data_IF_562919065117
#
_entry.id   IF_562919065117
#
_cell.length_a   1.000
_cell.length_b   1.000
_cell.length_c   1.000
_cell.angle_alpha   90.00
_cell.angle_beta   90.00
_cell.angle_gamma   90.00
#
_symmetry.space_group_name_H-M   'P 1'
#
loop_
_entity.id
_entity.type
_entity.pdbx_description
1 polymer ?
#
# COMPACT_ATOMS: atom_id res chain seq x y z
N UNK A 1 4.30 -5.37 41.30
CA UNK A 1 3.83 -6.15 40.58
C UNK A 1 3.80 -7.45 40.38
N UNK A 2 5.10 -7.78 40.09
CA UNK A 2 5.56 -9.35 39.99
C UNK A 2 5.62 -9.71 41.22
N UNK A 3 5.94 -9.49 42.75
CA UNK A 3 5.53 -10.18 43.75
C UNK A 3 4.20 -10.11 44.03
N UNK A 4 2.81 -9.08 43.49
CA UNK A 4 1.85 -9.27 43.70
C UNK A 4 0.59 -10.76 43.51
N UNK A 5 1.23 -10.49 41.53
CA UNK A 5 0.96 -11.90 40.63
C UNK A 5 1.59 -12.85 41.22
N UNK A 6 2.82 -13.28 41.43
CA UNK A 6 3.18 -14.41 42.22
C UNK A 6 2.70 -14.95 43.78
N UNK A 7 2.11 -13.95 45.16
CA UNK A 7 2.24 -14.12 45.82
C UNK A 7 1.58 -13.02 46.56
N UNK A 8 -0.12 -13.11 45.69
CA UNK A 8 -0.92 -12.33 46.43
C UNK A 8 -1.51 -12.90 47.75
N UNK A 9 -1.75 -11.45 48.45
CA UNK A 9 -2.42 -11.73 49.91
C UNK A 9 -3.85 -11.58 49.55
N UNK A 10 -4.43 -10.94 48.44
CA UNK A 10 -5.71 -10.47 48.41
C UNK A 10 -6.53 -10.66 46.55
N UNK A 11 -7.55 -11.16 46.72
CA UNK A 11 -7.95 -11.03 44.91
C UNK A 11 -7.87 -9.42 44.56
N UNK A 12 -8.17 -8.47 45.35
CA UNK A 12 -7.39 -7.09 44.65
C UNK A 12 -6.06 -6.77 44.68
N UNK A 13 -4.84 -7.85 44.82
CA UNK A 13 -3.62 -7.33 44.87
C UNK A 13 -3.37 -8.18 43.34
N UNK A 14 -4.08 -9.00 42.76
CA UNK A 14 -4.27 -10.03 41.50
C UNK A 14 -4.78 -8.99 40.48
N UNK A 15 -5.81 -8.59 40.45
CA UNK A 15 -6.14 -7.66 40.06
C UNK A 15 -5.37 -6.07 39.31
N UNK A 16 -4.89 -5.57 40.59
CA UNK A 16 -4.36 -4.15 40.30
C UNK A 16 -2.52 -4.76 39.72
N UNK A 17 -2.20 -6.22 39.96
CA UNK A 17 -1.35 -6.42 39.40
C UNK A 17 -1.31 -7.01 37.61
N UNK A 18 -2.38 -7.61 37.85
CA UNK A 18 -2.90 -7.19 36.09
C UNK A 18 -2.85 -6.07 35.49
N UNK A 19 -4.00 -5.31 35.84
CA UNK A 19 -3.97 -3.60 35.31
C UNK A 19 -2.65 -3.47 35.48
N UNK A 20 -1.64 -3.27 35.88
CA UNK A 20 -0.36 -2.63 36.18
C UNK A 20 0.60 -3.23 35.26
N UNK A 21 0.34 -5.07 34.45
CA UNK A 21 1.18 -5.34 33.80
C UNK A 21 0.68 -5.31 32.42
N UNK A 22 -0.56 -4.89 31.70
CA UNK A 22 -1.36 -4.78 31.01
C UNK A 22 -1.64 -3.45 30.72
N UNK A 23 -0.72 -2.30 31.37
CA UNK A 23 -0.28 -1.25 31.36
C UNK A 23 0.76 -1.11 30.54
N UNK A 24 2.12 -1.14 31.08
CA UNK A 24 3.25 -1.79 31.37
C UNK A 24 3.38 -2.19 29.50
N UNK A 25 2.78 -3.49 29.13
CA UNK A 25 3.07 -3.88 27.89
C UNK A 25 2.44 -3.13 27.27
N UNK A 26 0.84 -2.23 26.94
CA UNK A 26 0.36 -1.54 26.18
C UNK A 26 1.49 0.25 26.06
N UNK A 27 2.00 0.59 27.13
CA UNK A 27 2.86 1.64 27.11
C UNK A 27 4.02 1.56 26.15
N UNK A 28 4.73 -0.22 26.47
CA UNK A 28 6.16 -0.13 25.70
C UNK A 28 5.80 -0.15 23.79
N UNK A 29 4.35 -1.11 23.76
CA UNK A 29 3.99 -0.61 22.66
C UNK A 29 4.17 0.71 22.03
N UNK A 30 3.10 1.29 22.69
CA UNK A 30 2.83 2.39 22.30
C UNK A 30 4.19 3.44 22.38
N UNK A 31 4.93 3.53 22.97
CA UNK A 31 6.54 4.12 22.92
C UNK A 31 6.94 3.87 21.63
N UNK A 32 7.26 2.57 21.65
CA UNK A 32 7.99 1.91 19.98
C UNK A 32 7.28 2.40 18.97
N UNK A 33 5.94 2.61 18.91
CA UNK A 33 5.32 3.18 17.94
C UNK A 33 5.44 4.42 17.55
N UNK A 34 5.47 5.45 18.73
CA UNK A 34 6.04 7.07 18.39
C UNK A 34 7.22 6.95 17.91
N UNK A 35 8.70 5.87 18.72
CA UNK A 35 10.27 6.67 18.28
C UNK A 35 9.57 5.71 16.21
N UNK A 36 8.77 4.77 16.08
CA UNK A 36 8.66 4.79 14.70
C UNK A 36 8.21 5.58 13.82
N UNK A 37 7.07 6.52 14.38
CA UNK A 37 6.59 7.53 13.64
C UNK A 37 7.69 8.86 13.71
N UNK A 38 8.46 9.07 14.68
CA UNK A 38 9.24 10.12 14.71
C UNK A 38 10.18 9.89 13.67
N UNK A 39 10.82 9.20 13.39
CA UNK A 39 11.60 7.83 12.63
C UNK A 39 11.56 8.41 11.22
N UNK A 40 10.17 8.08 11.35
CA UNK A 40 9.58 8.36 9.69
C UNK A 40 9.37 9.46 9.07
N UNK A 41 8.89 10.70 10.18
CA UNK A 41 8.20 11.74 10.24
C UNK A 41 9.88 12.88 9.67
N UNK A 42 11.29 12.31 10.55
CA UNK A 42 12.56 12.56 9.87
C UNK A 42 13.22 12.87 9.41
N UNK A 43 12.40 11.41 8.11
CA UNK A 43 12.97 10.97 6.41
C UNK A 43 12.31 11.86 5.60
N UNK A 44 12.60 12.46 4.27
CA UNK A 44 12.19 13.21 3.74
C UNK A 44 11.75 12.45 2.45
N UNK A 45 11.02 12.52 1.95
CA UNK A 45 10.00 11.97 0.96
C UNK A 45 10.08 12.97 -0.63
N UNK A 46 10.41 12.21 -1.58
CA UNK A 46 9.81 13.17 -3.11
C UNK A 46 8.27 13.70 -2.79
N UNK A 47 7.97 14.82 -3.18
CA UNK A 47 6.46 15.26 -3.26
C UNK A 47 6.06 15.35 -4.74
N UNK A 48 5.14 14.44 -4.38
CA UNK A 48 4.31 14.11 -5.88
C UNK A 48 2.85 14.98 -5.60
N UNK A 49 2.85 15.88 -6.69
CA UNK A 49 2.00 17.12 -6.70
C UNK A 49 0.95 16.55 -7.64
N UNK A 50 -0.03 15.05 -7.26
CA UNK A 50 -1.45 14.84 -7.91
C UNK A 50 -2.53 15.76 -8.14
N UNK A 51 -2.92 16.43 -9.12
CA UNK A 51 -4.39 17.52 -8.79
C UNK A 51 -4.94 16.62 -9.25
N UNK A 52 -6.33 17.66 -9.07
CA UNK A 52 -7.92 16.86 -8.99
C UNK A 52 -7.96 16.80 -10.72
N UNK A 53 -7.56 17.19 -11.63
CA UNK A 53 -7.74 16.72 -13.04
C UNK A 53 -6.69 15.77 -13.59
N UNK A 54 -6.04 14.94 -12.73
CA UNK A 54 -5.09 13.93 -12.78
C UNK A 54 -6.17 12.42 -12.46
N UNK A 55 -6.85 13.12 -11.60
CA UNK A 55 -7.71 11.89 -10.42
C UNK A 55 -8.96 11.78 -11.88
N UNK A 56 -9.39 13.06 -12.55
CA UNK A 56 -10.15 13.28 -12.92
C UNK A 56 -10.47 12.02 -14.28
N UNK A 57 -9.50 12.70 -14.92
CA UNK A 57 -8.90 11.66 -16.32
C UNK A 57 -8.39 10.54 -15.89
N UNK A 58 -8.07 9.79 -15.34
CA UNK A 58 -8.07 8.48 -14.63
C UNK A 58 -9.26 7.78 -14.49
N UNK A 59 -9.70 8.22 -13.69
CA UNK A 59 -11.22 7.71 -13.34
C UNK A 59 -12.44 7.61 -13.75
N UNK A 60 -12.42 8.72 -15.29
CA UNK A 60 -13.20 8.85 -16.35
C UNK A 60 -13.14 7.79 -17.47
N UNK A 61 -11.87 7.16 -17.32
CA UNK A 61 -11.59 5.93 -18.14
C UNK A 61 -11.72 4.94 -17.71
N UNK A 62 -12.40 4.82 -16.25
CA UNK A 62 -13.01 3.35 -15.15
C UNK A 62 -14.19 3.20 -16.14
N UNK A 63 -14.90 1.71 -16.27
CA UNK A 63 -16.31 1.26 -16.74
C UNK A 63 -17.24 1.77 -15.33
N UNK A 64 -16.95 2.53 -14.39
CA UNK A 64 -17.91 2.52 -13.24
C UNK A 64 -17.04 4.26 -12.31
N UNK A 65 -17.80 4.35 -11.66
CA UNK A 65 -17.68 5.14 -10.87
C UNK A 65 -17.12 4.96 -9.35
N UNK A 66 -15.86 5.92 -8.62
CA UNK A 66 -15.97 5.65 -7.64
C UNK A 66 -16.82 6.01 -6.40
N UNK A 67 -16.97 4.95 -5.29
CA UNK A 67 -18.27 5.20 -4.10
C UNK A 67 -16.93 6.36 -3.43
N UNK A 68 -18.20 7.29 -2.82
CA UNK A 68 -17.45 8.23 -1.75
C UNK A 68 -16.70 7.82 -0.74
N UNK A 69 -16.88 7.05 -0.34
CA UNK A 69 -15.15 6.48 0.30
C UNK A 69 -14.27 6.18 -0.41
N UNK A 70 -14.20 5.57 -1.25
CA UNK A 70 -13.17 5.25 -2.56
C UNK A 70 -12.31 6.84 -3.20
N UNK A 71 -13.48 7.68 -2.58
CA UNK A 71 -12.88 9.06 -3.68
C UNK A 71 -12.24 9.55 -2.50
N UNK A 72 -12.79 9.22 -1.13
CA UNK A 72 -12.11 10.00 0.01
C UNK A 72 -10.52 9.57 0.27
N UNK A 73 -10.72 7.97 0.28
CA UNK A 73 -9.37 7.39 0.88
C UNK A 73 -7.99 7.72 -0.87
N UNK A 74 -8.89 7.84 -1.43
CA UNK A 74 -7.80 8.00 -3.07
C UNK A 74 -7.27 9.58 -2.66
N UNK A 75 -8.08 10.56 -2.62
CA UNK A 75 -7.69 11.78 -1.91
C UNK A 75 -7.13 11.99 -0.50
N UNK A 76 -7.04 11.22 0.12
CA UNK A 76 -6.18 11.20 1.44
C UNK A 76 -4.75 10.69 1.15
N UNK A 77 -5.06 9.73 0.22
CA UNK A 77 -3.25 9.16 -0.18
C UNK A 77 -2.53 10.16 -0.90
N UNK A 78 -2.90 10.52 -2.37
CA UNK A 78 -3.07 12.29 -3.06
C UNK A 78 -2.83 12.84 -2.11
N UNK A 79 -3.22 13.46 -1.55
CA UNK A 79 -3.12 14.52 -0.42
C UNK A 79 -0.88 14.22 0.41
N UNK A 80 -1.02 13.03 1.15
CA UNK A 80 -0.08 12.40 1.57
C UNK A 80 0.92 12.26 0.83
N UNK A 81 0.60 12.05 -0.26
CA UNK A 81 2.19 11.48 -1.32
C UNK A 81 2.53 12.82 -1.54
N UNK A 82 1.65 14.22 -1.74
CA UNK A 82 2.09 15.60 -1.53
C UNK A 82 2.88 16.12 -0.89
N UNK A 83 3.53 15.51 0.75
CA UNK A 83 4.21 16.27 1.36
C UNK A 83 5.14 16.22 1.61
N UNK A 84 6.47 16.27 2.11
CA UNK A 84 7.87 16.14 2.13
C UNK A 84 8.16 15.14 3.36
N UNK A 85 7.11 13.98 3.83
CA UNK A 85 7.37 13.09 4.61
C UNK A 85 6.77 11.80 4.14
N UNK A 86 7.31 10.43 4.31
CA UNK A 86 7.09 9.61 3.52
C UNK A 86 5.14 9.28 4.07
N UNK A 87 4.85 8.60 3.39
CA UNK A 87 3.15 8.51 3.54
C UNK A 87 3.19 6.99 4.35
N UNK A 88 2.87 6.33 5.34
CA UNK A 88 2.52 5.52 6.11
C UNK A 88 1.19 5.45 6.03
N UNK A 89 0.24 4.79 5.31
CA UNK A 89 -1.22 4.36 5.36
C UNK A 89 -1.77 2.91 5.08
N UNK A 90 -2.72 2.61 6.13
CA UNK A 90 -3.18 1.42 5.64
C UNK A 90 -4.40 1.57 5.55
N UNK A 91 -5.27 0.88 4.03
CA UNK A 91 -6.17 1.28 3.24
C UNK A 91 -7.14 -0.19 3.84
N UNK A 92 -7.93 -0.07 4.75
CA UNK A 92 -8.81 -0.66 5.15
C UNK A 92 -10.07 -0.63 4.10
N UNK A 93 -10.97 -2.02 4.43
CA UNK A 93 -12.19 -1.97 4.12
C UNK A 93 -12.65 -3.67 3.63
N UNK A 94 -13.68 -3.97 3.44
CA UNK A 94 -14.36 -5.24 3.48
C UNK A 94 -13.59 -6.24 1.98
N UNK A 95 -13.94 -6.90 1.66
CA UNK A 95 -13.55 -7.99 1.01
C UNK A 95 -14.35 -7.49 -0.65
N UNK A 96 -13.96 -7.11 -1.41
CA UNK A 96 -14.75 -6.41 -2.66
C UNK A 96 -14.96 -4.99 -2.47
N UNK A 97 -14.57 -4.10 -1.36
CA UNK A 97 -14.67 -2.80 -1.46
C UNK A 97 -14.03 -1.94 -2.73
N UNK A 98 -13.04 -2.67 -3.39
CA UNK A 98 -12.55 -1.68 -4.34
C UNK A 98 -10.74 -1.57 -3.74
N UNK A 99 -10.24 -2.01 -2.55
CA UNK A 99 -9.11 -1.29 -2.16
C UNK A 99 -8.09 -1.20 -3.40
N UNK A 100 -8.18 -1.97 -4.40
CA UNK A 100 -7.15 -2.33 -5.06
C UNK A 100 -6.99 -1.34 -6.61
N UNK A 101 -8.17 -0.63 -6.65
CA UNK A 101 -8.72 -0.04 -7.45
C UNK A 101 -8.22 1.48 -7.04
N UNK A 102 -8.46 1.91 -5.46
CA UNK A 102 -7.85 3.03 -5.24
C UNK A 102 -6.26 2.65 -4.90
N UNK A 103 -5.68 1.86 -4.24
CA UNK A 103 -4.22 1.63 -4.83
C UNK A 103 -4.00 1.94 -6.51
N UNK A 104 -4.38 1.06 -6.94
CA UNK A 104 -4.12 1.48 -8.55
C UNK A 104 -4.14 2.79 -8.60
N UNK A 105 -5.17 3.39 -8.61
CA UNK A 105 -4.91 4.99 -9.14
C UNK A 105 -4.74 5.50 -8.85
N UNK A 106 -3.71 5.65 -7.30
CA UNK A 106 -2.54 6.48 -6.22
C UNK A 106 -1.04 5.70 -7.40
N UNK A 107 -0.89 4.46 -7.66
CA UNK A 107 0.02 4.68 -8.27
C UNK A 107 0.33 4.55 -9.60
N UNK A 108 -0.90 4.59 -10.66
CA UNK A 108 -0.49 5.61 -11.59
C UNK A 108 -0.52 6.71 -11.79
N UNK A 109 -1.08 7.28 -11.15
CA UNK A 109 -1.05 8.68 -10.89
C UNK A 109 0.24 9.21 -10.07
N UNK A 110 0.65 8.34 -9.43
CA UNK A 110 2.42 8.51 -8.84
C UNK A 110 3.68 8.65 -10.37
N UNK A 111 2.92 7.57 -10.65
CA UNK A 111 4.01 7.13 -11.99
C UNK A 111 3.27 8.29 -13.47
N UNK A 112 2.53 8.65 -13.53
CA UNK A 112 2.45 9.82 -14.63
C UNK A 112 3.29 11.41 -14.34
N UNK A 113 3.65 11.23 -13.07
CA UNK A 113 4.59 12.05 -12.19
C UNK A 113 6.75 11.60 -12.10
N UNK A 114 6.61 10.69 -12.86
CA UNK A 114 8.09 10.18 -13.72
C UNK A 114 8.63 9.47 -12.17
N UNK A 115 7.96 9.20 -11.27
CA UNK A 115 7.71 7.74 -10.41
C UNK A 115 7.99 6.67 -10.55
N UNK A 116 8.80 5.61 -10.24
CA UNK A 116 8.24 3.87 -10.30
C UNK A 116 7.25 3.34 -9.15
N UNK A 117 6.73 2.75 -9.85
CA UNK A 117 6.20 2.13 -8.39
C UNK A 117 5.94 0.43 -8.50
N UNK A 118 5.93 -0.07 -7.16
CA UNK A 118 5.66 -1.54 -6.70
C UNK A 118 4.29 -1.92 -6.20
N UNK A 119 3.92 -2.65 -7.15
CA UNK A 119 2.64 -3.24 -5.80
C UNK A 119 3.28 -4.84 -5.27
N UNK A 120 3.83 -4.93 -4.44
CA UNK A 120 4.14 -5.98 -3.78
C UNK A 120 2.73 -6.93 -2.65
N UNK A 121 2.80 -8.10 -3.48
CA UNK A 121 1.77 -9.34 -3.47
C UNK A 121 2.25 -10.91 -2.65
N UNK A 122 1.21 -11.35 -1.76
CA UNK A 122 2.31 -12.40 -0.97
C UNK A 122 2.09 -13.66 -1.88
N UNK A 123 1.76 -13.80 -2.88
CA UNK A 123 2.08 -15.00 -3.67
C UNK A 123 1.94 -14.89 -5.77
N UNK A 124 2.83 -15.29 -5.85
CA UNK A 124 2.65 -15.22 -7.68
C UNK A 124 1.35 -15.30 -7.97
N UNK A 125 0.46 -16.05 -7.48
CA UNK A 125 -1.13 -16.60 -8.04
C UNK A 125 -1.65 -14.99 -7.81
N UNK A 126 -1.48 -14.46 -7.21
CA UNK A 126 -2.47 -13.08 -6.77
C UNK A 126 -1.51 -12.11 -7.94
N UNK A 127 -0.42 -11.86 -7.86
CA UNK A 127 0.28 -11.18 -8.62
C UNK A 127 -0.14 -10.87 -10.27
N UNK A 128 -0.19 -12.40 -10.80
CA UNK A 128 -0.71 -12.56 -12.01
C UNK A 128 -2.01 -11.67 -12.17
N UNK A 129 -3.14 -12.37 -11.07
CA UNK A 129 -3.91 -11.47 -11.11
C UNK A 129 -4.15 -10.33 -11.12
N UNK A 130 -3.35 -9.36 -10.37
CA UNK A 130 -3.30 -7.89 -10.31
C UNK A 130 -2.51 -7.48 -11.72
N UNK A 131 -1.61 -8.03 -12.24
CA UNK A 131 -1.21 -8.01 -13.00
C UNK A 131 -2.28 -7.74 -14.49
N UNK A 132 -3.11 -8.97 -14.44
CA UNK A 132 -4.01 -8.96 -15.41
C UNK A 132 -5.50 -7.48 -15.26
N UNK A 133 -5.70 -7.32 -13.97
CA UNK A 133 -6.28 -6.01 -13.64
C UNK A 133 -6.12 -5.24 -14.12
N UNK A 134 -4.62 -4.54 -13.61
CA UNK A 134 -3.93 -3.52 -14.33
C UNK A 134 -3.75 -3.45 -15.26
N UNK A 135 -3.57 -4.23 -16.50
CA UNK A 135 -3.66 -4.03 -18.07
C UNK A 135 -5.12 -3.88 -18.20
N UNK A 136 -6.47 -4.47 -17.63
CA UNK A 136 -7.36 -4.04 -18.07
C UNK A 136 -7.39 -3.06 -17.83
N UNK A 137 -7.62 -2.32 -16.61
CA UNK A 137 -7.66 -0.56 -16.71
C UNK A 137 -6.58 0.55 -16.99
N UNK A 138 -5.45 -0.13 -17.55
CA UNK A 138 -4.77 1.06 -17.44
C UNK A 138 -3.89 0.62 -18.57
N UNK A 139 -4.51 -0.33 -19.94
CA UNK A 139 -3.60 -0.79 -21.02
C UNK A 139 -3.03 0.64 -21.99
N UNK A 140 -3.63 1.70 -21.31
CA UNK A 140 -3.21 2.93 -22.40
C UNK A 140 -1.85 3.57 -21.84
N UNK A 141 -1.56 3.32 -20.76
CA UNK A 141 -0.31 3.60 -19.68
C UNK A 141 0.94 3.36 -20.36
N UNK A 142 1.59 4.13 -20.87
CA UNK A 142 2.82 4.22 -21.68
C UNK A 142 4.09 4.11 -20.80
N UNK A 143 3.89 4.31 -19.66
CA UNK A 143 5.05 4.32 -18.71
C UNK A 143 5.59 2.80 -18.22
N UNK A 144 4.73 1.82 -18.79
CA UNK A 144 4.98 0.49 -18.67
C UNK A 144 4.28 -0.17 -17.13
N UNK A 145 3.38 -1.27 -17.56
CA UNK A 145 3.22 -1.81 -16.25
C UNK A 145 3.96 -3.41 -16.72
N UNK A 146 4.50 -3.98 -15.33
CA UNK A 146 5.48 -5.03 -14.83
C UNK A 146 4.91 -6.23 -14.33
N UNK A 147 5.32 -7.13 -14.76
CA UNK A 147 4.93 -8.35 -14.14
C UNK A 147 6.05 -8.97 -13.45
N UNK A 148 7.11 -9.34 -12.20
CA UNK A 148 8.06 -9.98 -11.52
C UNK A 148 7.91 -10.83 -10.59
N UNK A 149 8.09 -12.31 -10.95
CA UNK A 149 7.53 -12.84 -10.24
C UNK A 149 8.91 -14.19 -9.81
N UNK A 150 8.79 -15.05 -9.05
CA UNK A 150 9.78 -16.18 -9.07
C UNK A 150 9.83 -17.14 -11.23
N UNK A 151 8.63 -17.16 -11.62
CA UNK A 151 8.57 -17.75 -12.87
C UNK A 151 8.46 -17.09 -14.05
N UNK A 152 7.76 -15.82 -13.72
CA UNK A 152 7.41 -14.72 -14.81
C UNK A 152 7.86 -13.70 -14.75
N UNK A 153 8.58 -12.71 -15.83
CA UNK A 153 8.88 -11.56 -15.65
C UNK A 153 8.43 -11.34 -17.31
N UNK A 154 7.62 -10.12 -17.15
CA UNK A 154 7.23 -9.33 -18.38
C UNK A 154 6.69 -8.27 -18.30
N UNK A 155 7.11 -7.25 -18.94
CA UNK A 155 6.69 -5.70 -19.25
C UNK A 155 5.64 -5.38 -20.67
N UNK A 156 4.60 -4.61 -20.21
CA UNK A 156 3.82 -4.02 -21.12
C UNK A 156 3.91 -3.04 -20.86
N UNK A 157 3.91 -2.11 -22.13
CA UNK A 157 3.75 -0.86 -22.47
C UNK A 157 3.08 -0.80 -23.41
N UNK A 158 1.95 0.36 -23.53
CA UNK A 158 0.72 1.12 -23.68
C UNK A 158 0.82 0.64 -25.10
N UNK A 159 -0.60 0.51 -25.33
CA UNK A 159 -1.05 0.02 -27.10
C UNK A 159 -0.05 0.74 -28.24
N UNK A 160 -0.07 1.87 -27.64
CA UNK A 160 1.11 2.15 -28.98
C UNK A 160 2.38 2.46 -29.04
N UNK A 161 2.80 1.08 -28.11
CA UNK A 161 4.86 1.18 -28.13
C UNK A 161 4.88 -0.50 -28.92
N UNK A 162 5.67 -0.06 -29.35
CA UNK A 162 6.15 -1.05 -30.74
C UNK A 162 6.70 -2.08 -29.98
N UNK A 163 6.89 -2.12 -28.95
CA UNK A 163 7.66 -2.88 -28.00
C UNK A 163 7.38 -4.15 -26.98
N UNK A 164 6.12 -4.77 -27.74
CA UNK A 164 5.32 -6.08 -26.82
C UNK A 164 6.74 -7.11 -26.68
N UNK A 165 7.69 -6.76 -25.82
CA UNK A 165 9.13 -7.85 -25.50
C UNK A 165 8.77 -8.86 -24.64
N UNK A 166 7.75 -9.88 -25.14
CA UNK A 166 7.57 -10.88 -23.58
C UNK A 166 9.65 -11.12 -23.83
N UNK A 167 9.93 -10.53 -22.76
CA UNK A 167 11.57 -10.95 -22.01
C UNK A 167 11.23 -12.01 -21.21
N UNK A 168 11.27 -13.14 -22.21
CA UNK A 168 11.16 -14.87 -21.67
C UNK A 168 12.44 -15.09 -21.47
N UNK A 169 13.25 -14.49 -20.68
CA UNK A 169 14.30 -15.08 -19.97
C UNK A 169 14.02 -16.90 -19.89
N UNK A 170 14.56 -17.68 -20.57
CA UNK A 170 14.63 -18.81 -20.18
C UNK A 170 15.53 -19.28 -18.89
N UNK A 171 15.13 -19.56 -18.59
CA UNK A 171 15.60 -20.32 -17.07
C UNK A 171 15.73 -22.14 -18.04
N UNK A 172 17.16 -22.03 -18.65
CA UNK A 172 17.72 -23.10 -18.41
C UNK A 172 17.70 -23.84 -17.14
N UNK A 173 17.55 -24.80 -16.92
CA UNK A 173 18.21 -26.17 -16.20
C UNK A 173 19.55 -26.00 -15.49
N UNK A 174 19.57 -25.98 -14.36
CA UNK A 174 20.45 -26.72 -13.59
C UNK A 174 19.93 -27.22 -12.72
#
# INVERSE_FOLDING_TARGET
ALHRIHFPKTQKDITAARKRFAFEELFLLQLHNLLQRMQLASQQSPIISVTASDIHNLTARLPFNLTASQQEALNDITRDIGRSQPMNRFLQGDVGSGKTIVAALAAIASATHGYQITFMVPTSILAQQHYKTLLKFFSYFEGGIGLLTHTDARIYYGENSTTNKAVQRRTSSL
#
